data_IF_507725556774
#
_entry.id   IF_507725556774
#
_cell.length_a   1.000
_cell.length_b   1.000
_cell.length_c   1.000
_cell.angle_alpha   90.00
_cell.angle_beta   90.00
_cell.angle_gamma   90.00
#
_symmetry.space_group_name_H-M   'P 1'
#
loop_
_entity.id
_entity.type
_entity.pdbx_description
1 polymer ?
#
# COMPACT_ATOMS: atom_id res chain seq x y z
N UNK A 1 4.70 -14.90 -3.15
CA UNK A 1 6.32 -15.91 -3.31
C UNK A 1 5.19 -16.94 -4.14
N UNK A 2 5.50 -17.90 -4.84
CA UNK A 2 5.08 -19.24 -5.67
C UNK A 2 4.32 -19.78 -4.89
N UNK A 3 4.41 -20.23 -3.31
CA UNK A 3 3.63 -21.07 -2.82
C UNK A 3 2.42 -20.49 -2.00
N UNK A 4 2.13 -19.08 -2.51
CA UNK A 4 1.19 -18.14 -1.70
C UNK A 4 0.35 -17.98 -2.94
N UNK A 5 1.28 -17.84 -4.14
CA UNK A 5 0.46 -18.08 -5.65
C UNK A 5 -0.66 -19.63 -5.88
N UNK A 6 0.25 -20.56 -5.31
CA UNK A 6 -0.02 -21.97 -5.58
C UNK A 6 -1.35 -22.29 -4.89
N UNK A 7 -1.24 -21.62 -3.60
CA UNK A 7 -2.64 -21.86 -2.14
C UNK A 7 -3.85 -21.29 -2.86
N UNK A 8 -3.61 -19.45 -3.20
CA UNK A 8 -4.37 -18.86 -3.91
C UNK A 8 -5.34 -19.29 -5.18
N UNK A 9 -4.36 -19.79 -5.93
CA UNK A 9 -5.39 -20.69 -6.93
C UNK A 9 -6.02 -22.00 -6.95
N UNK A 10 -5.95 -22.52 -5.40
CA UNK A 10 -7.07 -23.92 -5.19
C UNK A 10 -8.22 -23.41 -4.62
N UNK A 11 -8.45 -21.90 -4.73
CA UNK A 11 -9.22 -21.41 -4.20
C UNK A 11 -9.98 -20.45 -4.99
N UNK A 12 -9.57 -20.00 -5.66
CA UNK A 12 -10.31 -18.89 -6.53
C UNK A 12 -10.39 -19.67 -7.96
N UNK A 13 -10.98 -18.92 -9.01
CA UNK A 13 -11.39 -19.38 -10.90
C UNK A 13 -9.72 -18.69 -11.18
N UNK A 14 -8.98 -17.92 -10.78
CA UNK A 14 -7.56 -18.07 -11.56
C UNK A 14 -6.37 -17.77 -10.58
N UNK A 15 -4.93 -18.52 -10.76
CA UNK A 15 -3.93 -18.42 -9.88
C UNK A 15 -3.47 -17.09 -10.22
N UNK A 16 -3.09 -16.38 -8.85
CA UNK A 16 -2.14 -15.17 -9.34
C UNK A 16 -1.04 -15.75 -9.76
N UNK A 17 -0.35 -14.37 -10.72
CA UNK A 17 0.76 -14.83 -11.30
C UNK A 17 1.79 -13.95 -10.32
N UNK A 18 2.85 -14.70 -9.94
CA UNK A 18 3.96 -13.73 -9.42
C UNK A 18 5.39 -13.14 -9.92
N UNK A 19 5.33 -12.19 -9.71
CA UNK A 19 6.82 -11.74 -10.97
C UNK A 19 7.65 -10.94 -10.05
N UNK A 20 8.87 -11.76 -9.95
CA UNK A 20 10.13 -11.25 -8.54
C UNK A 20 10.05 -9.24 -9.26
N UNK A 21 10.47 -8.66 -8.41
CA UNK A 21 11.15 -7.04 -9.15
C UNK A 21 11.36 -6.51 -8.25
N UNK A 22 12.67 -6.09 -7.81
CA UNK A 22 13.25 -5.03 -7.13
C UNK A 22 12.38 -3.76 -7.19
N UNK A 23 11.99 -3.27 -6.09
CA UNK A 23 10.80 -1.85 -6.22
C UNK A 23 11.94 -0.40 -6.31
N UNK A 24 13.08 -0.72 -5.72
CA UNK A 24 13.91 0.10 -6.26
C UNK A 24 14.52 0.65 -7.27
N UNK A 25 14.81 -1.01 -8.42
CA UNK A 25 14.58 -0.54 -9.92
C UNK A 25 13.38 0.11 -10.32
N UNK A 26 13.77 1.67 -10.61
CA UNK A 26 12.07 2.17 -11.16
C UNK A 26 11.63 1.62 -12.58
N UNK A 27 12.90 1.32 -13.21
CA UNK A 27 12.81 0.79 -14.70
C UNK A 27 12.41 -0.26 -14.95
N UNK A 28 12.99 -1.44 -14.27
CA UNK A 28 12.25 -2.70 -13.98
C UNK A 28 10.92 -2.76 -13.76
N UNK A 29 10.12 -2.15 -12.66
CA UNK A 29 8.80 -1.88 -11.98
C UNK A 29 8.17 -1.37 -13.08
N UNK A 30 8.50 -0.30 -13.78
CA UNK A 30 7.29 0.19 -15.00
C UNK A 30 7.55 -1.02 -16.10
N UNK A 31 8.74 -1.33 -16.85
CA UNK A 31 8.87 -2.83 -18.10
C UNK A 31 8.04 -3.31 -17.38
N UNK A 32 7.96 -4.27 -16.16
CA UNK A 32 7.05 -5.27 -15.05
C UNK A 32 5.45 -5.07 -15.39
N UNK A 33 5.14 -3.52 -15.31
CA UNK A 33 3.52 -3.36 -15.09
C UNK A 33 3.05 -2.78 -16.72
N UNK A 34 4.11 -2.64 -17.57
CA UNK A 34 3.84 -2.64 -19.02
C UNK A 34 3.61 -4.02 -19.67
N UNK A 35 4.13 -4.77 -19.15
CA UNK A 35 4.05 -6.44 -19.69
C UNK A 35 3.07 -6.79 -19.48
N UNK A 36 2.63 -6.72 -18.15
CA UNK A 36 1.74 -7.25 -17.37
C UNK A 36 0.35 -6.86 -18.12
N UNK A 37 -0.03 -5.68 -18.98
CA UNK A 37 -0.75 -5.32 -19.17
C UNK A 37 -0.69 -5.85 -20.85
N UNK A 38 0.11 -5.65 -21.48
CA UNK A 38 0.42 -6.43 -22.83
C UNK A 38 0.07 -7.91 -22.99
N UNK A 39 0.49 -8.94 -21.73
CA UNK A 39 0.10 -10.15 -21.74
C UNK A 39 -1.38 -10.85 -21.15
N UNK A 40 -1.70 -9.54 -20.45
CA UNK A 40 -2.67 -10.24 -19.39
C UNK A 40 -4.09 -9.22 -19.64
N UNK A 41 -4.53 -8.06 -20.56
CA UNK A 41 -4.93 -6.77 -20.75
C UNK A 41 -4.46 -5.92 -19.67
N UNK A 42 -5.16 -4.97 -19.64
CA UNK A 42 -5.19 -3.61 -19.51
C UNK A 42 -4.98 -3.67 -17.57
N UNK A 43 -4.02 -2.83 -17.14
CA UNK A 43 -4.18 -2.60 -15.31
C UNK A 43 -5.03 -2.09 -15.64
N UNK A 44 -5.89 -2.18 -14.26
CA UNK A 44 -6.97 -1.58 -14.54
C UNK A 44 -7.72 -0.87 -12.96
N UNK A 45 -6.51 -1.77 -12.16
CA UNK A 45 -6.61 -2.06 -10.54
C UNK A 45 -4.96 -1.81 -10.41
N UNK A 46 -4.48 -0.81 -9.47
CA UNK A 46 -3.20 -0.91 -8.88
C UNK A 46 -3.44 -0.88 -7.30
N UNK A 47 -2.53 -1.78 -6.91
CA UNK A 47 -2.26 -1.88 -5.38
C UNK A 47 -1.12 -1.40 -4.80
N UNK A 48 -0.76 -0.31 -4.48
CA UNK A 48 0.50 -0.08 -4.12
C UNK A 48 0.46 -0.67 -3.02
N UNK A 49 1.12 -1.47 -2.14
CA UNK A 49 1.25 -2.18 -0.59
C UNK A 49 2.35 -2.23 -0.42
N UNK A 50 3.35 -2.67 -1.40
CA UNK A 50 4.89 -3.27 -0.99
C UNK A 50 5.59 -1.92 -0.16
N UNK A 51 5.92 -2.51 1.63
CA UNK A 51 6.81 -0.83 2.16
C UNK A 51 7.51 -2.06 3.19
N UNK A 52 8.78 -1.25 3.70
CA UNK A 52 9.66 -1.77 4.62
C UNK A 52 9.30 -1.07 6.13
N UNK A 53 9.08 -1.42 6.95
CA UNK A 53 9.46 -0.22 8.31
C UNK A 53 9.89 -0.81 9.26
N UNK A 54 11.66 -0.98 8.62
CA UNK A 54 12.49 -1.63 9.92
C UNK A 54 12.31 -0.42 10.98
N UNK A 55 12.98 -0.71 12.31
CA UNK A 55 13.10 0.51 12.82
C UNK A 55 14.31 1.25 12.92
N UNK A 56 14.31 2.06 13.30
CA UNK A 56 15.47 3.20 13.37
C UNK A 56 15.46 4.14 14.45
N UNK A 57 17.08 4.64 14.91
CA UNK A 57 16.88 5.96 15.42
C UNK A 57 17.12 7.11 14.53
N UNK A 58 16.46 8.41 14.43
CA UNK A 58 16.87 9.27 13.89
C UNK A 58 18.23 9.74 13.64
N UNK A 59 18.87 9.84 14.60
CA UNK A 59 20.62 9.98 14.94
C UNK A 59 21.31 8.90 14.01
N UNK A 60 20.89 7.89 13.84
CA UNK A 60 21.86 7.12 12.87
C UNK A 60 21.61 6.95 11.58
N UNK A 61 20.15 7.49 10.96
CA UNK A 61 19.99 7.95 9.42
C UNK A 61 21.08 8.55 9.33
N UNK A 62 21.64 7.58 7.74
CA UNK A 62 22.18 8.12 6.29
C UNK A 62 21.42 8.58 5.29
N UNK A 63 22.41 9.37 4.44
CA UNK A 63 21.57 9.83 3.24
C UNK A 63 21.73 8.26 2.53
N UNK A 64 22.42 7.57 2.57
CA UNK A 64 21.93 6.26 1.29
C UNK A 64 20.93 5.78 2.17
N UNK A 65 20.41 5.59 3.18
CA UNK A 65 19.51 4.52 4.09
C UNK A 65 18.38 5.79 4.09
N UNK A 66 18.50 6.76 3.90
CA UNK A 66 17.17 7.18 3.61
C UNK A 66 16.51 7.63 2.38
N UNK A 67 17.38 7.59 1.25
CA UNK A 67 17.34 7.49 -0.06
C UNK A 67 16.67 6.06 -0.16
N UNK A 68 17.51 5.09 0.25
CA UNK A 68 16.90 3.70 0.27
C UNK A 68 15.08 3.68 0.36
N UNK A 69 15.36 3.97 1.85
CA UNK A 69 13.96 4.07 2.93
C UNK A 69 12.76 4.81 1.65
N UNK A 70 12.94 5.68 1.29
CA UNK A 70 11.94 6.35 -0.04
C UNK A 70 11.87 6.01 -0.82
N UNK A 71 12.61 4.97 -1.63
CA UNK A 71 12.59 4.45 -2.69
C UNK A 71 11.95 3.21 -2.36
N UNK A 72 11.87 2.12 -1.28
CA UNK A 72 10.87 1.08 -1.03
C UNK A 72 9.93 1.20 -0.11
N UNK A 73 9.16 2.64 0.14
CA UNK A 73 8.08 3.48 0.93
C UNK A 73 7.27 4.38 -0.30
N UNK A 74 7.87 4.98 -0.70
CA UNK A 74 7.18 5.94 -1.45
C UNK A 74 7.50 6.03 -3.19
N UNK A 75 8.86 5.92 -3.17
CA UNK A 75 9.11 6.29 -4.89
C UNK A 75 8.57 5.56 -5.59
N UNK A 76 8.61 3.89 -5.10
CA UNK A 76 7.76 2.93 -6.02
C UNK A 76 6.07 3.25 -6.48
N UNK A 77 5.96 3.66 -5.06
CA UNK A 77 4.07 3.90 -5.91
C UNK A 77 3.27 4.69 -7.17
N UNK A 78 4.67 6.38 -6.33
CA UNK A 78 4.72 7.38 -7.90
C UNK A 78 4.96 6.25 -9.50
N UNK A 79 5.89 5.76 -9.51
CA UNK A 79 5.94 4.86 -11.12
C UNK A 79 5.51 4.02 -10.95
N UNK A 80 4.65 3.31 -10.12
CA UNK A 80 4.05 2.00 -10.64
C UNK A 80 2.65 2.53 -11.02
N UNK A 81 2.72 3.71 -10.37
CA UNK A 81 0.59 4.59 -10.89
C UNK A 81 1.51 5.03 -12.20
N UNK A 82 2.41 5.51 -12.37
CA UNK A 82 2.51 6.28 -13.56
C UNK A 82 2.45 5.38 -14.88
N UNK A 83 3.55 3.85 -14.86
CA UNK A 83 3.69 2.82 -15.94
C UNK A 83 1.84 2.41 -15.83
N UNK A 84 0.73 2.31 -14.72
CA UNK A 84 -0.56 2.01 -14.92
C UNK A 84 -1.33 2.78 -16.04
N UNK A 85 -0.93 4.15 -15.56
CA UNK A 85 -1.49 5.97 -16.04
C UNK A 85 -1.90 5.23 -17.85
N UNK A 86 -1.63 5.37 -18.82
CA UNK A 86 -1.58 4.91 -19.90
C UNK A 86 -2.84 4.14 -20.37
N UNK A 87 -2.28 2.45 -19.62
CA UNK A 87 -3.45 1.56 -19.73
C UNK A 87 -4.82 2.25 -19.02
N UNK A 88 -4.59 2.45 -17.87
CA UNK A 88 -6.14 2.66 -17.34
C UNK A 88 -6.84 3.83 -18.30
N UNK A 89 -5.86 4.65 -18.51
CA UNK A 89 -6.77 5.78 -19.12
C UNK A 89 -7.17 5.67 -20.31
N UNK A 90 -6.78 4.16 -21.54
CA UNK A 90 -7.03 3.58 -22.84
C UNK A 90 -7.83 2.72 -22.21
N UNK A 91 -8.37 2.26 -21.36
CA UNK A 91 -9.29 1.71 -20.89
C UNK A 91 -10.39 2.40 -20.24
N UNK A 92 -10.67 3.34 -20.29
CA UNK A 92 -11.91 4.56 -19.86
C UNK A 92 -11.62 4.56 -18.50
N UNK A 93 -10.99 4.46 -17.22
CA UNK A 93 -10.72 4.38 -15.94
C UNK A 93 -10.00 3.11 -15.43
N UNK A 94 -9.95 3.60 -14.11
CA UNK A 94 -9.26 2.48 -13.14
C UNK A 94 -9.37 3.09 -11.94
N UNK A 95 -8.22 2.54 -10.87
CA UNK A 95 -8.40 2.57 -9.47
C UNK A 95 -6.95 2.07 -8.50
N UNK A 96 -6.32 3.22 -7.98
CA UNK A 96 -4.91 3.22 -8.14
C UNK A 96 -5.67 3.39 -5.67
N UNK A 97 -4.95 2.27 -5.28
CA UNK A 97 -4.97 2.26 -3.86
C UNK A 97 -3.49 2.27 -3.28
N UNK A 98 -3.08 3.45 -3.09
CA UNK A 98 -1.85 3.69 -2.16
C UNK A 98 -1.84 3.34 -0.75
N UNK A 99 -0.65 2.10 -0.31
CA UNK A 99 -1.17 2.04 1.38
C UNK A 99 -0.22 3.43 2.06
N UNK A 100 -0.49 3.83 2.76
CA UNK A 100 -0.44 4.92 3.80
C UNK A 100 0.10 4.25 5.06
N UNK A 101 -0.08 4.52 6.12
CA UNK A 101 0.05 4.12 7.66
C UNK A 101 -0.62 5.44 8.53
N UNK A 102 -0.77 5.02 9.89
CA UNK A 102 -1.46 5.63 10.68
C UNK A 102 -0.13 6.12 11.32
N UNK A 103 0.84 5.71 11.40
CA UNK A 103 2.28 5.56 12.47
C UNK A 103 2.64 7.12 12.41
N UNK A 104 2.10 8.07 11.18
CA UNK A 104 2.94 9.68 11.56
C UNK A 104 1.32 10.53 12.62
N UNK A 105 0.28 10.09 12.48
CA UNK A 105 -0.94 10.36 13.20
C UNK A 105 -0.72 9.95 14.54
N UNK A 106 0.40 8.98 15.05
CA UNK A 106 0.31 8.61 16.17
C UNK A 106 1.43 9.07 16.86
N UNK A 107 2.29 10.25 16.45
CA UNK A 107 3.87 10.59 16.24
C UNK A 107 4.65 9.74 16.68
N UNK A 108 4.25 8.29 15.65
CA UNK A 108 5.14 6.86 15.94
C UNK A 108 6.74 7.28 16.14
N UNK A 109 7.77 7.51 16.93
CA UNK A 109 9.03 7.50 17.10
C UNK A 109 9.88 5.88 16.18
N UNK A 110 11.13 5.84 16.57
CA UNK A 110 11.69 4.82 16.28
C UNK A 110 12.11 4.38 14.37
N UNK A 111 11.43 4.94 13.50
CA UNK A 111 10.88 4.74 12.39
C UNK A 111 10.72 6.05 11.47
N UNK A 112 11.16 7.61 11.53
CA UNK A 112 11.25 8.51 11.24
C UNK A 112 11.24 8.53 9.97
N UNK A 113 11.89 7.85 9.08
CA UNK A 113 11.74 7.81 7.66
C UNK A 113 10.84 7.22 7.33
N UNK A 114 10.44 6.09 7.47
CA UNK A 114 8.99 5.22 7.05
C UNK A 114 7.95 6.48 7.28
N UNK A 115 8.06 6.73 7.96
CA UNK A 115 6.92 7.75 9.07
C UNK A 115 6.93 9.03 7.93
N UNK A 116 7.63 9.79 7.39
CA UNK A 116 7.65 10.50 6.64
C UNK A 116 7.16 9.96 5.28
N UNK A 117 7.92 8.81 4.25
CA UNK A 117 7.35 8.45 3.56
C UNK A 117 6.06 8.04 3.51
N UNK A 118 5.74 7.59 4.93
CA UNK A 118 3.93 7.28 4.37
C UNK A 118 2.60 8.16 4.74
N UNK A 119 3.32 9.15 5.35
CA UNK A 119 2.71 10.72 5.40
C UNK A 119 2.73 11.11 4.22
N UNK A 120 3.68 11.44 3.18
CA UNK A 120 4.02 11.94 1.72
C UNK A 120 2.96 10.67 1.06
N UNK A 121 2.69 9.91 0.95
CA UNK A 121 1.48 8.98 0.45
C UNK A 121 0.60 9.65 -0.02
N UNK A 122 -0.42 11.09 1.23
CA UNK A 122 -1.67 11.29 0.96
C UNK A 122 -1.18 12.63 -0.03
N UNK A 123 -0.31 13.09 0.35
CA UNK A 123 0.21 14.02 -0.51
C UNK A 123 0.42 13.94 -1.90
N UNK A 124 0.68 12.76 -2.66
CA UNK A 124 0.97 12.11 -4.17
C UNK A 124 -0.69 11.77 -4.00
N UNK A 125 -1.25 10.85 -3.10
CA UNK A 125 -2.57 10.32 -3.32
C UNK A 125 -3.46 11.77 -4.00
N UNK A 126 -3.62 12.79 -3.65
CA UNK A 126 -4.51 13.58 -3.73
C UNK A 126 -4.05 14.87 -5.37
N UNK A 127 -2.84 14.52 -5.19
CA UNK A 127 -2.44 15.45 -6.79
C UNK A 127 -2.80 14.70 -7.51
N UNK A 128 -2.18 13.45 -7.73
CA UNK A 128 -3.09 12.11 -8.89
C UNK A 128 -3.76 11.79 -9.09
N UNK A 129 -5.20 11.85 -8.24
CA UNK A 129 -6.70 12.09 -7.65
C UNK A 129 -6.94 13.47 -8.99
N UNK A 130 -6.69 14.74 -8.59
CA UNK A 130 -6.88 16.00 -8.88
C UNK A 130 -6.38 15.77 -10.68
N UNK A 131 -5.31 14.82 -10.68
CA UNK A 131 -4.68 15.28 -12.36
C UNK A 131 -5.38 14.05 -13.64
N UNK A 132 -5.92 13.12 -13.05
CA UNK A 132 -5.84 11.90 -13.05
C UNK A 132 -7.45 11.56 -13.46
N UNK A 133 -8.15 12.20 -12.32
CA UNK A 133 -9.49 12.11 -12.53
C UNK A 133 -10.61 12.93 -13.63
N UNK A 134 -9.91 13.72 -14.65
CA UNK A 134 -10.93 13.61 -15.85
C UNK A 134 -10.88 12.63 -16.91
N UNK A 135 -10.21 11.23 -16.35
CA UNK A 135 -10.03 10.27 -17.58
C UNK A 135 -10.63 9.01 -16.14
N UNK A 136 -11.11 9.37 -15.69
CA UNK A 136 -12.15 8.00 -14.50
C UNK A 136 -11.06 7.48 -13.85
N UNK A 137 -9.67 7.94 -13.27
CA UNK A 137 -8.72 7.52 -12.94
C UNK A 137 -8.77 7.97 -10.99
N UNK A 138 -9.26 6.73 -10.49
CA UNK A 138 -9.37 6.91 -9.16
C UNK A 138 -8.55 6.44 -8.53
N UNK A 139 -7.45 7.32 -7.30
CA UNK A 139 -6.64 7.56 -6.71
C UNK A 139 -6.80 8.00 -4.79
N UNK A 140 -6.77 6.79 -4.10
CA UNK A 140 -7.39 6.58 -2.91
C UNK A 140 -5.93 6.15 -2.09
N UNK A 141 -5.68 6.57 -0.69
CA UNK A 141 -4.98 6.32 0.57
C UNK A 141 -5.48 5.14 1.52
N UNK A 142 -4.96 3.84 1.48
CA UNK A 142 -5.34 3.11 2.31
C UNK A 142 -4.30 3.07 3.69
N UNK A 143 -5.19 3.60 4.36
CA UNK A 143 -3.83 3.82 5.74
C UNK A 143 -4.63 2.83 6.89
N UNK A 144 -3.71 1.60 6.95
CA UNK A 144 -3.80 0.64 8.21
C UNK A 144 -3.31 1.00 9.39
N UNK A 145 -3.73 0.26 10.72
CA UNK A 145 -3.40 0.56 11.69
C UNK A 145 -2.66 -1.02 11.80
N UNK A 146 -2.21 -1.46 13.15
CA UNK A 146 -1.50 -2.40 13.66
C UNK A 146 -1.75 -3.77 12.94
N UNK A 147 -1.57 -4.25 11.72
CA UNK A 147 -1.72 -5.32 11.27
C UNK A 147 -1.10 -6.83 11.72
N UNK A 148 -2.12 -8.08 11.98
CA UNK A 148 -1.20 -8.83 12.87
C UNK A 148 -0.64 -9.63 11.41
N UNK A 149 0.52 -9.37 10.97
CA UNK A 149 0.81 -10.22 9.66
C UNK A 149 2.29 -11.23 10.58
N UNK A 150 2.37 -12.44 9.86
CA UNK A 150 3.35 -13.41 9.94
C UNK A 150 4.97 -12.51 10.51
N UNK A 151 5.18 -11.63 10.05
CA UNK A 151 6.16 -10.60 9.88
C UNK A 151 6.07 -9.91 11.86
N UNK A 152 4.99 -9.32 11.82
CA UNK A 152 4.98 -8.18 12.95
C UNK A 152 4.93 -8.89 13.96
N UNK A 153 3.85 -10.29 13.85
CA UNK A 153 4.07 -11.23 15.56
C UNK A 153 5.36 -11.86 15.70
N UNK A 154 6.16 -12.10 14.58
CA UNK A 154 7.75 -12.32 14.66
C UNK A 154 8.13 -11.39 15.47
N UNK A 155 8.59 -10.51 15.11
CA UNK A 155 9.59 -9.48 15.23
C UNK A 155 8.83 -7.89 16.26
N UNK A 156 7.53 -7.71 16.31
CA UNK A 156 7.41 -6.22 17.02
C UNK A 156 5.95 -6.97 17.96
N UNK A 157 5.81 -8.10 18.38
CA UNK A 157 4.29 -8.60 19.15
C UNK A 157 4.57 -8.96 19.79
N UNK A 158 4.61 -7.96 21.07
CA UNK A 158 4.20 -8.87 22.65
C UNK A 158 2.95 -8.90 23.04
N UNK A 159 2.55 -8.96 24.85
CA UNK A 159 1.37 -9.29 24.86
C UNK A 159 1.43 -7.79 25.61
N UNK A 160 2.30 -6.87 25.90
CA UNK A 160 2.73 -5.99 26.24
C UNK A 160 1.99 -4.29 25.50
N UNK A 161 2.87 -4.86 24.22
CA UNK A 161 2.41 -3.95 22.70
C UNK A 161 1.29 -4.02 22.48
N UNK A 162 0.40 -5.80 22.50
CA UNK A 162 -0.88 -6.14 22.21
C UNK A 162 -2.04 -4.89 22.68
N UNK A 163 -1.78 -5.16 24.19
CA UNK A 163 -2.82 -4.66 25.18
C UNK A 163 -3.09 -3.50 25.18
N UNK A 164 -1.74 -2.66 24.73
CA UNK A 164 -1.46 -1.17 24.76
C UNK A 164 -2.52 -0.75 23.47
N UNK A 165 -2.36 -1.35 22.23
CA UNK A 165 -3.00 -1.19 21.40
C UNK A 165 -4.59 -1.45 21.02
N UNK A 166 -4.68 -2.76 22.12
CA UNK A 166 -6.15 -2.83 22.00
C UNK A 166 -7.16 -1.60 23.18
N UNK A 167 -6.04 -1.43 24.07
CA UNK A 167 -6.63 -0.14 24.85
C UNK A 167 -6.96 1.13 24.32
N UNK A 168 -5.61 1.51 23.15
CA UNK A 168 -6.08 2.52 22.47
C UNK A 168 -7.18 2.69 21.39
N UNK A 169 -7.60 1.12 21.00
CA UNK A 169 -8.51 1.50 20.04
C UNK A 169 -9.56 0.98 20.33
N UNK A 170 -10.74 1.44 19.59
CA UNK A 170 -12.18 1.57 20.05
C UNK A 170 -12.80 0.51 19.98
N UNK A 171 -12.25 -0.38 18.98
CA UNK A 171 -12.90 -2.07 18.36
C UNK A 171 -11.88 -2.87 19.28
N UNK A 172 -11.71 -3.47 20.09
CA UNK A 172 -11.41 -4.64 21.18
C UNK A 172 -10.78 -5.64 20.28
N UNK A 173 -10.10 -5.78 19.18
CA UNK A 173 -9.75 -6.75 18.91
C UNK A 173 -8.47 -6.49 17.49
N UNK A 174 -7.50 -7.00 17.52
CA UNK A 174 -6.38 -6.87 16.73
C UNK A 174 -6.89 -7.07 15.65
N UNK A 175 -6.70 -6.23 14.37
CA UNK A 175 -6.07 -5.56 13.08
C UNK A 175 -5.83 -7.09 12.23
N UNK A 176 -6.44 -7.97 11.29
CA UNK A 176 -6.32 -9.37 10.65
C UNK A 176 -6.10 -8.67 9.45
N UNK A 177 -5.41 -9.17 8.68
CA UNK A 177 -5.11 -9.22 6.71
C UNK A 177 -6.63 -8.79 6.10
N UNK A 178 -7.29 -9.78 6.47
CA UNK A 178 -8.86 -9.97 5.94
C UNK A 178 -9.44 -8.55 6.00
N UNK A 179 -9.56 -7.73 7.18
CA UNK A 179 -10.10 -6.65 7.36
C UNK A 179 -9.46 -5.23 6.76
N UNK A 180 -8.10 -5.07 6.48
CA UNK A 180 -7.29 -4.82 5.30
C UNK A 180 -7.66 -4.70 3.83
N UNK A 181 -7.52 -5.99 3.77
CA UNK A 181 -8.02 -6.39 1.90
C UNK A 181 -9.53 -6.42 1.48
N UNK A 182 -10.36 -6.29 3.00
CA UNK A 182 -11.68 -6.14 2.21
C UNK A 182 -11.71 -4.98 1.91
N UNK A 183 -11.12 -3.35 2.41
CA UNK A 183 -11.57 -2.59 2.49
C UNK A 183 -10.30 -1.96 0.78
N UNK A 184 -9.12 -3.03 0.82
CA UNK A 184 -8.21 -2.48 -0.47
C UNK A 184 -9.51 -3.32 -2.18
N UNK A 185 -10.41 -3.77 -1.51
CA UNK A 185 -11.72 -4.60 -2.72
C UNK A 185 -12.43 -3.65 -2.55
N UNK A 186 -13.27 -3.13 -1.83
CA UNK A 186 -14.11 -1.74 -2.14
C UNK A 186 -13.61 -1.26 -2.79
N UNK A 187 -12.32 -0.20 -2.45
CA UNK A 187 -11.51 1.10 -3.18
C UNK A 187 -10.96 0.39 -4.80
N UNK A 188 -11.09 -0.92 -4.94
CA UNK A 188 -10.73 -1.52 -5.92
C UNK A 188 -11.90 -1.42 -7.05
N UNK A 189 -13.06 -2.08 -6.81
CA UNK A 189 -14.02 -1.67 -7.57
C UNK A 189 -15.24 -0.59 -7.70
N UNK A 190 -15.97 -0.80 -8.23
CA UNK A 190 -17.19 0.20 -8.85
C UNK A 190 -17.84 0.45 -7.40
N UNK A 191 -18.43 -0.09 -6.29
CA UNK A 191 -18.72 0.06 -5.47
C UNK A 191 -18.41 1.49 -4.64
N UNK A 192 -16.81 1.93 -5.35
CA UNK A 192 -16.19 2.91 -4.74
C UNK A 192 -16.07 4.33 -5.85
N UNK A 193 -17.26 4.44 -6.87
CA UNK A 193 -16.57 4.79 -7.97
C UNK A 193 -16.78 6.63 -7.78
N UNK A 194 -17.43 6.89 -6.59
CA UNK A 194 -17.27 8.57 -6.65
C UNK A 194 -16.22 8.54 -5.48
N UNK A 195 -15.31 7.47 -5.27
CA UNK A 195 -14.50 7.66 -3.87
C UNK A 195 -12.83 7.94 -4.43
N UNK A 196 -12.61 9.45 -4.23
CA UNK A 196 -10.92 9.50 -5.04
C UNK A 196 -10.44 10.52 -3.86
N UNK A 197 -9.22 11.12 -4.12
CA UNK A 197 -8.60 11.69 -3.46
C UNK A 197 -8.76 11.58 -1.77
N UNK A 198 -8.96 10.39 -1.52
CA UNK A 198 -9.39 10.16 -0.05
C UNK A 198 -8.55 9.09 1.33
N UNK A 199 -8.72 9.36 1.90
CA UNK A 199 -8.11 8.54 3.15
C UNK A 199 -9.25 7.59 3.80
N UNK A 200 -8.59 6.55 3.83
CA UNK A 200 -9.68 5.29 4.68
C UNK A 200 -8.42 4.73 6.00
N UNK A 201 -9.09 5.28 6.66
CA UNK A 201 -8.92 4.51 8.20
C UNK A 201 -9.08 3.09 8.19
N UNK A 202 -8.49 2.10 8.51
CA UNK A 202 -8.56 0.79 9.17
C UNK A 202 -7.68 0.38 10.16
N UNK A 203 -8.01 1.06 11.33
CA UNK A 203 -7.19 0.69 12.71
C UNK A 203 -8.19 0.49 13.78
N UNK A 204 -9.37 0.21 13.93
CA UNK A 204 -10.14 -0.06 14.73
C UNK A 204 -10.68 1.11 15.83
N UNK A 205 -10.02 2.31 14.84
CA UNK A 205 -10.62 3.58 15.85
C UNK A 205 -9.24 3.89 16.96
N UNK A 206 -8.18 3.67 16.47
CA UNK A 206 -6.97 4.24 17.16
C UNK A 206 -6.79 5.81 17.12
N UNK A 207 -6.97 6.43 15.71
CA UNK A 207 -6.74 7.86 15.60
C UNK A 207 -7.83 8.67 15.50
#
# INVERSE_FOLDING_TARGET
STALCARIGKTGSRAPRFIRCDLRDVAALQAIVRRVGEETGPVTVLVNNAANDDRHQAVDVTPDYWDERIAVNLRHQFFAAQAAYPQMKAAGGGSIVNFGSISWMLKQGGMPVYTASKAAVQGLTRSLAREWGPFNIRVNTLLPGWVMTERQLRLWSDEAAQRRTLDAQCLKRMLQPADIAAMALFLAADDSAMCTGQDFIVDGGWV
#
